data_IF_560947339736
#
_entry.id   IF_560947339736
#
_cell.length_a   1.000
_cell.length_b   1.000
_cell.length_c   1.000
_cell.angle_alpha   90.00
_cell.angle_beta   90.00
_cell.angle_gamma   90.00
#
_symmetry.space_group_name_H-M   'P 1'
#
loop_
_entity.id
_entity.type
_entity.pdbx_description
1 polymer ?
#
# COMPACT_ATOMS: atom_id res chain seq x y z
N UNK A 1 -35.67 -16.57 -3.76
CA UNK A 1 -35.03 -15.26 -4.23
C UNK A 1 -33.43 -15.28 -3.58
N UNK A 2 -32.66 -15.51 -4.49
CA UNK A 2 -31.37 -15.48 -3.93
C UNK A 2 -30.55 -14.67 -3.86
N UNK A 3 -30.52 -14.18 -2.82
CA UNK A 3 -29.28 -13.04 -2.57
C UNK A 3 -27.97 -13.32 -3.03
N UNK A 4 -27.91 -12.31 -4.02
CA UNK A 4 -26.59 -12.14 -4.73
C UNK A 4 -25.81 -11.34 -3.71
N UNK A 5 -24.76 -11.67 -3.18
CA UNK A 5 -23.95 -10.94 -2.28
C UNK A 5 -23.37 -9.68 -3.09
N UNK A 6 -23.40 -8.30 -2.89
CA UNK A 6 -23.45 -7.36 -2.76
C UNK A 6 -21.69 -7.31 -2.84
N UNK A 7 -20.57 -8.25 -2.15
CA UNK A 7 -19.42 -8.25 -1.98
C UNK A 7 -18.70 -8.67 -2.80
N UNK A 8 -18.04 -8.56 -4.17
CA UNK A 8 -16.92 -9.19 -4.84
C UNK A 8 -16.42 -8.55 -5.39
N UNK A 9 -15.77 -7.29 -5.32
CA UNK A 9 -15.39 -5.85 -5.67
C UNK A 9 -13.65 -6.53 -5.62
N UNK A 10 -12.99 -7.38 -6.50
CA UNK A 10 -11.76 -8.06 -6.66
C UNK A 10 -11.34 -6.44 -7.57
N UNK A 11 -10.48 -5.73 -7.18
CA UNK A 11 -9.18 -5.09 -7.83
C UNK A 11 -9.01 -5.60 -9.53
N UNK A 12 -9.71 -4.67 -9.87
CA UNK A 12 -9.49 -4.58 -11.48
C UNK A 12 -8.04 -4.66 -12.06
N UNK A 13 -7.53 -5.73 -12.88
CA UNK A 13 -6.35 -5.51 -13.98
C UNK A 13 -6.58 -4.64 -15.03
N UNK A 14 -5.86 -3.50 -15.02
CA UNK A 14 -5.49 -2.52 -16.04
C UNK A 14 -4.43 -2.48 -16.90
N UNK A 15 -4.88 -2.59 -18.31
CA UNK A 15 -3.54 -2.65 -18.83
C UNK A 15 -3.60 -1.08 -20.16
N UNK A 16 -3.12 -0.60 -19.78
CA UNK A 16 -3.19 1.10 -21.02
C UNK A 16 -1.46 1.53 -20.37
N UNK A 17 -1.06 1.98 -21.84
CA UNK A 17 -0.12 2.76 -22.00
C UNK A 17 -0.03 4.67 -21.79
N UNK A 18 -1.43 4.68 -21.14
CA UNK A 18 -1.90 6.14 -20.82
C UNK A 18 -1.74 6.43 -19.21
N UNK A 19 -1.50 7.83 -19.27
CA UNK A 19 -0.95 8.33 -17.98
C UNK A 19 -1.73 8.76 -17.37
N UNK A 20 -2.92 7.91 -17.71
CA UNK A 20 -4.88 7.93 -16.84
C UNK A 20 -5.34 7.18 -16.44
N UNK A 21 -5.98 6.94 -15.06
CA UNK A 21 -6.96 5.97 -15.52
C UNK A 21 -8.75 6.68 -15.60
N UNK A 22 -9.46 5.52 -16.59
CA UNK A 22 -10.64 5.94 -17.11
C UNK A 22 -11.22 6.54 -15.24
N UNK A 23 -12.20 7.41 -15.34
CA UNK A 23 -13.05 7.79 -14.41
C UNK A 23 -14.09 7.03 -13.30
N UNK A 24 -14.05 6.02 -14.08
CA UNK A 24 -14.88 4.85 -13.54
C UNK A 24 -13.96 4.05 -12.42
N UNK A 25 -12.96 3.83 -13.17
CA UNK A 25 -11.88 3.11 -12.18
C UNK A 25 -11.00 3.73 -11.18
N UNK A 26 -10.60 5.06 -11.58
CA UNK A 26 -10.34 6.55 -10.34
C UNK A 26 -11.33 5.72 -9.16
N UNK A 27 -12.28 6.36 -9.75
CA UNK A 27 -13.51 6.20 -8.75
C UNK A 27 -13.65 5.44 -7.55
N UNK A 28 -13.35 3.92 -8.43
CA UNK A 28 -13.36 2.22 -7.55
C UNK A 28 -12.47 2.77 -6.93
N UNK A 29 -10.86 2.97 -7.32
CA UNK A 29 -9.54 3.34 -6.99
C UNK A 29 -9.59 4.43 -5.22
N UNK A 30 -10.30 5.50 -5.61
CA UNK A 30 -10.19 6.10 -4.48
C UNK A 30 -11.23 5.95 -3.69
N UNK A 31 -12.30 4.39 -3.97
CA UNK A 31 -13.51 4.00 -2.74
C UNK A 31 -13.13 3.12 -2.10
N UNK A 32 -12.08 2.23 -2.87
CA UNK A 32 -11.65 1.25 -1.82
C UNK A 32 -9.87 1.02 -1.64
N UNK A 33 -9.10 2.22 -2.21
CA UNK A 33 -7.81 2.16 -1.76
C UNK A 33 -6.94 0.87 -2.23
N UNK A 34 -7.06 0.55 -2.97
CA UNK A 34 -6.15 -0.18 -3.58
C UNK A 34 -6.48 -0.65 -5.35
N UNK A 35 -5.86 -1.62 -6.01
CA UNK A 35 -5.54 -1.64 -7.23
C UNK A 35 -4.83 -2.74 -7.67
N UNK A 36 -5.33 -3.76 -8.48
CA UNK A 36 -4.18 -4.63 -9.12
C UNK A 36 -4.28 -4.07 -10.94
N UNK A 37 -2.81 -3.89 -11.12
CA UNK A 37 -2.28 -3.67 -12.46
C UNK A 37 -1.63 -4.47 -13.32
N UNK A 38 -2.16 -5.00 -14.63
CA UNK A 38 -1.96 -6.07 -15.28
C UNK A 38 -0.54 -5.73 -16.07
N UNK A 39 0.02 -6.89 -16.49
CA UNK A 39 0.91 -6.55 -17.33
C UNK A 39 1.48 -5.34 -17.67
N UNK A 40 2.13 -5.39 -16.42
CA UNK A 40 3.26 -4.18 -15.84
C UNK A 40 4.51 -4.07 -16.61
N UNK A 41 5.07 -5.17 -16.19
CA UNK A 41 6.17 -6.24 -16.80
C UNK A 41 5.52 -6.88 -17.97
N UNK A 42 6.04 -7.31 -18.96
CA UNK A 42 5.88 -8.54 -19.41
C UNK A 42 6.04 -9.91 -18.19
N UNK A 43 5.07 -10.66 -18.71
CA UNK A 43 5.15 -11.94 -18.13
C UNK A 43 6.33 -12.48 -17.64
N UNK A 44 7.13 -12.86 -18.95
CA UNK A 44 8.28 -13.94 -19.74
C UNK A 44 9.41 -13.03 -18.48
N UNK A 45 9.21 -12.01 -18.91
CA UNK A 45 10.82 -10.63 -17.77
C UNK A 45 10.41 -11.07 -16.83
N UNK A 46 9.27 -10.91 -15.90
CA UNK A 46 9.01 -10.80 -14.53
C UNK A 46 9.35 -12.52 -14.17
N UNK A 47 8.99 -13.19 -14.43
CA UNK A 47 9.86 -14.84 -13.99
C UNK A 47 11.36 -14.84 -14.30
N UNK A 48 11.71 -14.31 -15.27
CA UNK A 48 13.25 -14.06 -15.53
C UNK A 48 13.79 -13.39 -14.36
N UNK A 49 13.18 -11.98 -13.81
CA UNK A 49 14.13 -11.59 -12.76
C UNK A 49 13.61 -11.82 -11.34
N UNK A 50 12.88 -13.46 -11.44
CA UNK A 50 12.55 -14.29 -10.20
C UNK A 50 13.85 -15.05 -10.43
N UNK A 51 14.27 -15.56 -11.39
CA UNK A 51 15.19 -16.98 -11.47
C UNK A 51 17.11 -15.77 -11.11
N UNK A 52 16.65 -14.89 -11.96
CA UNK A 52 18.23 -13.67 -11.71
C UNK A 52 18.02 -13.64 -10.17
N UNK A 53 17.03 -13.26 -9.51
CA UNK A 53 17.33 -12.70 -8.14
C UNK A 53 17.24 -14.67 -7.08
N UNK A 54 17.32 -15.51 -7.47
CA UNK A 54 17.28 -16.36 -7.07
C UNK A 54 18.80 -16.99 -7.05
N UNK A 55 19.03 -16.92 -8.34
CA UNK A 55 20.75 -16.81 -8.91
C UNK A 55 21.57 -16.00 -8.12
N UNK A 56 20.90 -14.81 -8.10
CA UNK A 56 22.18 -13.89 -6.98
C UNK A 56 22.15 -14.48 -5.43
N UNK A 57 21.17 -14.59 -5.10
CA UNK A 57 21.01 -14.93 -3.45
C UNK A 57 22.01 -16.33 -3.81
N UNK A 58 21.87 -17.11 -4.29
CA UNK A 58 22.68 -18.49 -4.64
C UNK A 58 23.66 -18.31 -4.36
N UNK A 59 24.27 -17.02 -5.45
CA UNK A 59 25.75 -17.12 -5.51
C UNK A 59 26.55 -16.25 -4.43
N UNK A 60 25.44 -15.39 -3.57
CA UNK A 60 26.19 -14.62 -2.24
C UNK A 60 25.62 -15.11 -0.96
N UNK A 61 25.53 -16.62 -0.79
CA UNK A 61 25.16 -17.50 0.52
C UNK A 61 25.96 -16.83 1.60
N UNK A 62 25.28 -17.28 2.93
CA UNK A 62 25.89 -16.31 3.77
C UNK A 62 26.47 -14.86 4.11
N UNK A 63 26.17 -14.51 2.65
CA UNK A 63 26.37 -13.05 2.88
C UNK A 63 25.25 -12.02 2.92
N UNK A 64 24.17 -12.29 2.20
CA UNK A 64 22.61 -12.08 2.60
C UNK A 64 21.69 -12.68 3.59
N UNK A 65 21.29 -11.56 4.34
CA UNK A 65 20.06 -12.01 5.58
C UNK A 65 19.24 -12.66 5.18
N UNK A 66 18.44 -13.53 5.61
CA UNK A 66 16.98 -14.34 5.23
C UNK A 66 16.61 -14.22 6.18
N UNK A 67 15.05 -14.44 6.29
CA UNK A 67 14.29 -14.37 7.24
C UNK A 67 13.01 -14.72 6.54
N UNK A 68 12.60 -15.83 7.68
CA UNK A 68 12.78 -16.31 9.36
C UNK A 68 14.24 -17.05 8.76
N UNK A 69 15.04 -17.05 9.50
CA UNK A 69 16.53 -17.99 9.81
C UNK A 69 16.46 -19.79 9.15
N UNK A 70 15.19 -19.94 9.49
CA UNK A 70 15.15 -21.95 9.44
C UNK A 70 14.64 -21.96 7.81
N UNK A 71 13.76 -20.91 7.03
CA UNK A 71 12.82 -20.90 6.10
C UNK A 71 13.14 -20.03 5.45
N UNK A 72 13.51 -19.30 4.98
CA UNK A 72 13.79 -17.81 4.40
C UNK A 72 12.92 -17.88 2.94
N UNK A 73 11.82 -16.77 4.02
CA UNK A 73 11.05 -15.88 2.85
C UNK A 73 10.84 -14.79 2.56
N UNK A 74 11.80 -14.21 2.98
CA UNK A 74 12.30 -12.38 3.05
C UNK A 74 13.95 -12.61 3.03
N UNK A 75 14.09 -11.64 2.17
CA UNK A 75 15.49 -11.77 2.34
C UNK A 75 15.84 -10.23 1.75
N UNK A 76 17.02 -9.55 2.43
CA UNK A 76 17.53 -8.18 2.52
C UNK A 76 18.18 -7.63 1.62
N UNK A 77 17.98 -8.21 0.58
CA UNK A 77 18.24 -7.58 -1.14
C UNK A 77 17.67 -6.60 -1.47
N UNK A 78 18.21 -5.32 -2.10
CA UNK A 78 17.78 -3.94 -2.16
C UNK A 78 18.50 -3.77 -3.40
N UNK A 79 19.75 -4.22 -4.10
CA UNK A 79 20.00 -3.66 -5.02
C UNK A 79 20.74 -4.54 -6.60
N UNK A 80 19.94 -5.86 -5.99
CA UNK A 80 19.81 -6.72 -7.42
C UNK A 80 19.50 -6.11 -8.90
N UNK A 81 20.35 -6.52 -9.91
CA UNK A 81 19.90 -6.14 -11.39
C UNK A 81 18.36 -6.09 -11.65
N UNK A 82 18.08 -6.97 -10.94
CA UNK A 82 16.33 -7.36 -11.65
C UNK A 82 15.18 -6.60 -10.59
N UNK A 83 15.79 -5.85 -9.27
CA UNK A 83 15.01 -5.47 -8.74
C UNK A 83 15.16 -3.52 -9.25
N UNK A 84 16.04 -2.95 -9.35
CA UNK A 84 16.63 -1.54 -10.32
C UNK A 84 16.02 -1.77 -11.61
N UNK A 85 15.94 -2.52 -12.65
CA UNK A 85 15.76 -2.77 -13.64
C UNK A 85 13.68 -2.87 -13.65
N UNK A 86 13.46 -3.48 -12.23
CA UNK A 86 11.61 -3.46 -12.21
C UNK A 86 11.45 -2.06 -11.96
N UNK A 87 12.13 -1.38 -11.00
CA UNK A 87 11.94 -0.27 -10.38
C UNK A 87 11.99 1.08 -11.68
N UNK A 88 12.61 0.88 -12.33
CA UNK A 88 13.41 1.48 -14.00
C UNK A 88 12.33 1.31 -14.75
N UNK A 89 11.33 0.27 -15.04
CA UNK A 89 10.20 -0.31 -15.85
C UNK A 89 9.42 0.97 -16.42
N UNK A 90 9.78 1.05 -17.68
CA UNK A 90 8.94 2.68 -18.03
C UNK A 90 7.33 2.05 -18.17
N UNK A 91 6.64 1.10 -18.00
CA UNK A 91 5.23 0.86 -17.62
C UNK A 91 5.33 1.07 -16.37
N UNK A 92 5.86 0.56 -15.46
CA UNK A 92 5.97 0.85 -14.04
C UNK A 92 5.67 2.10 -13.29
N UNK A 93 6.83 2.91 -14.15
CA UNK A 93 6.80 4.44 -13.76
C UNK A 93 5.72 5.10 -14.55
N UNK A 94 4.83 4.52 -15.04
CA UNK A 94 3.51 4.91 -16.13
C UNK A 94 2.24 4.29 -15.41
N UNK A 95 2.22 3.29 -14.82
CA UNK A 95 1.33 2.98 -13.55
C UNK A 95 1.58 3.65 -12.01
N UNK A 96 2.70 4.13 -11.61
CA UNK A 96 2.92 4.79 -10.20
C UNK A 96 3.02 6.39 -10.46
N UNK A 97 2.94 6.83 -11.59
CA UNK A 97 2.57 8.11 -12.19
C UNK A 97 1.19 8.34 -12.14
N UNK A 98 0.21 7.79 -12.94
CA UNK A 98 -1.03 7.37 -12.79
C UNK A 98 -1.83 7.34 -11.94
N UNK A 99 -1.36 6.87 -10.75
CA UNK A 99 -1.65 6.57 -9.04
C UNK A 99 -1.36 8.14 -8.10
N UNK A 100 -0.36 8.36 -9.08
CA UNK A 100 0.15 9.71 -8.03
C UNK A 100 -0.72 11.25 -8.20
N UNK A 101 -1.25 10.87 -9.76
CA UNK A 101 -2.60 12.01 -9.91
C UNK A 101 -3.78 11.86 -9.45
N UNK A 102 -3.69 10.46 -8.74
CA UNK A 102 -5.16 10.64 -7.71
C UNK A 102 -4.93 11.74 -6.52
N UNK A 103 -4.00 11.52 -6.17
CA UNK A 103 -3.79 12.74 -4.96
C UNK A 103 -3.48 14.07 -5.10
N UNK A 104 -4.05 14.74 -4.02
CA UNK A 104 -3.96 16.08 -4.48
C UNK A 104 -3.42 17.31 -3.02
N UNK A 105 -2.93 18.12 -3.25
CA UNK A 105 -2.41 18.91 -2.01
C UNK A 105 -2.59 20.57 -1.98
N UNK A 106 -2.41 21.24 -1.29
CA UNK A 106 -2.72 22.99 -1.48
C UNK A 106 -1.55 23.36 -2.14
N UNK A 107 -1.82 24.54 -3.14
CA UNK A 107 -0.48 25.17 -3.84
C UNK A 107 0.67 25.35 -3.33
N UNK A 108 0.65 25.44 -2.17
CA UNK A 108 2.20 25.94 -1.30
C UNK A 108 2.71 24.73 -0.95
N UNK A 109 2.27 23.66 -1.34
CA UNK A 109 2.68 22.06 -0.05
C UNK A 109 4.09 22.08 -1.43
N UNK A 110 4.82 21.88 -0.76
CA UNK A 110 5.91 21.04 -1.58
C UNK A 110 6.08 20.22 -2.14
N UNK A 111 5.14 19.76 -3.00
CA UNK A 111 4.97 18.42 -3.64
C UNK A 111 5.03 18.24 -5.03
N UNK A 112 5.88 17.55 -5.79
CA UNK A 112 5.97 17.16 -7.34
C UNK A 112 4.98 15.97 -7.37
N UNK A 113 3.68 15.44 -7.83
CA UNK A 113 2.94 14.13 -8.55
C UNK A 113 3.15 14.13 -9.44
N UNK A 114 3.89 14.85 -10.31
CA UNK A 114 4.43 14.44 -11.97
C UNK A 114 5.72 13.66 -11.82
N UNK A 115 6.35 13.33 -10.96
CA UNK A 115 7.52 12.69 -10.86
C UNK A 115 7.40 11.70 -9.56
N UNK A 116 8.40 10.45 -9.66
CA UNK A 116 8.71 9.33 -8.77
C UNK A 116 9.79 9.04 -8.25
N UNK A 117 10.46 9.06 -6.60
CA UNK A 117 11.42 8.56 -6.03
C UNK A 117 11.33 7.17 -6.06
N UNK A 118 12.04 6.43 -6.17
CA UNK A 118 12.28 4.90 -5.88
C UNK A 118 12.59 4.89 -4.53
N UNK A 119 12.16 3.76 -3.79
CA UNK A 119 12.37 3.94 -2.29
C UNK A 119 11.66 2.02 -2.23
N UNK A 120 12.61 2.10 -1.18
CA UNK A 120 12.82 0.60 -0.30
C UNK A 120 11.90 0.57 0.76
N UNK A 121 10.98 -0.15 1.58
CA UNK A 121 9.95 0.69 2.86
C UNK A 121 9.28 -0.24 3.61
N UNK A 122 8.85 0.17 4.63
CA UNK A 122 7.85 -0.50 5.76
C UNK A 122 7.01 0.64 6.55
N UNK A 123 6.14 0.43 7.42
CA UNK A 123 5.23 1.49 7.46
C UNK A 123 5.39 1.89 9.06
N UNK A 124 4.52 2.64 9.78
CA UNK A 124 4.92 3.55 11.06
C UNK A 124 3.40 4.23 11.53
N UNK A 125 3.45 4.37 12.67
CA UNK A 125 1.80 4.92 13.44
C UNK A 125 1.56 6.80 13.49
N UNK A 126 0.19 7.04 13.93
CA UNK A 126 -0.24 8.04 12.72
C UNK A 126 -0.75 9.25 14.15
N UNK A 127 -0.90 8.68 15.27
CA UNK A 127 -1.15 9.58 16.74
C UNK A 127 -0.19 10.76 16.95
N UNK A 128 1.20 10.66 17.23
CA UNK A 128 2.16 11.43 17.60
C UNK A 128 2.53 12.75 17.61
N UNK A 129 2.21 12.54 16.13
CA UNK A 129 2.98 13.73 14.87
C UNK A 129 1.41 14.67 14.80
N UNK A 130 1.81 16.13 15.75
CA UNK A 130 1.09 17.10 15.22
C UNK A 130 0.24 17.34 13.91
N UNK A 131 1.50 17.38 12.78
CA UNK A 131 1.03 17.26 11.58
C UNK A 131 0.54 16.23 10.77
N UNK A 132 1.08 15.24 11.16
CA UNK A 132 -0.13 13.86 10.54
C UNK A 132 -1.60 14.16 10.99
N UNK A 133 -1.76 14.44 12.27
CA UNK A 133 -3.19 14.24 12.61
C UNK A 133 -4.10 15.72 12.33
N UNK A 134 -3.33 16.69 11.74
CA UNK A 134 -3.87 17.37 10.81
C UNK A 134 -4.95 16.70 9.45
N UNK A 135 -4.40 15.86 8.94
CA UNK A 135 -4.66 14.62 8.09
C UNK A 135 -5.55 14.63 7.92
N UNK A 136 -6.57 14.08 9.55
CA UNK A 136 -7.18 13.49 10.07
C UNK A 136 -8.44 14.39 10.88
N UNK A 137 -8.08 16.05 11.26
CA UNK A 137 -9.09 16.69 11.43
C UNK A 137 -10.53 16.65 11.21
N UNK A 138 -10.99 15.96 10.28
CA UNK A 138 -12.65 16.05 9.74
C UNK A 138 -13.02 14.33 10.28
N UNK A 139 -12.26 13.77 10.68
CA UNK A 139 -12.70 12.11 11.08
C UNK A 139 -13.20 12.49 12.70
N UNK A 140 -11.88 13.50 13.28
CA UNK A 140 -11.69 13.71 15.03
C UNK A 140 -12.67 14.39 14.71
N UNK A 141 -13.37 15.66 14.37
CA UNK A 141 -14.65 16.56 14.51
C UNK A 141 -15.69 15.87 13.81
N UNK A 142 -15.45 14.68 13.94
CA UNK A 142 -16.65 13.65 13.19
C UNK A 142 -17.60 13.86 12.38
N UNK A 143 -16.46 13.64 11.16
CA UNK A 143 -17.06 14.61 9.64
C UNK A 143 -16.44 13.67 8.97
N UNK A 144 -16.66 12.02 9.10
CA UNK A 144 -15.52 11.10 8.90
C UNK A 144 -16.29 10.94 7.58
N UNK A 145 -17.52 10.83 7.42
CA UNK A 145 -18.48 10.09 6.15
C UNK A 145 -18.76 10.57 4.78
N UNK A 146 -18.63 9.99 3.86
CA UNK A 146 -18.73 9.89 1.90
C UNK A 146 -19.65 11.22 1.76
N UNK A 147 -20.77 11.72 2.15
CA UNK A 147 -21.57 12.23 1.65
C UNK A 147 -21.88 13.74 1.89
N UNK A 148 -20.79 14.53 2.63
CA UNK A 148 -20.50 15.98 2.64
C UNK A 148 -18.94 16.45 2.49
N UNK A 149 -18.72 17.65 1.91
CA UNK A 149 -17.47 18.11 2.16
C UNK A 149 -16.39 17.06 3.39
N UNK A 150 -15.60 16.12 2.84
CA UNK A 150 -15.41 15.59 4.43
C UNK A 150 -14.35 14.37 4.11
N UNK A 151 -13.79 14.25 5.04
CA UNK A 151 -12.49 13.73 5.14
C UNK A 151 -11.85 13.07 3.69
N UNK A 152 -10.98 13.77 3.12
CA UNK A 152 -9.90 13.48 1.95
C UNK A 152 -8.68 12.40 2.61
N UNK A 153 -8.91 11.14 1.83
CA UNK A 153 -7.70 10.23 1.97
C UNK A 153 -6.30 10.26 0.58
N UNK A 154 -7.15 10.99 -0.20
CA UNK A 154 -6.00 11.51 -0.80
C UNK A 154 -4.93 13.47 -0.69
N UNK A 155 -5.95 13.86 0.29
CA UNK A 155 -5.14 14.43 0.81
C UNK A 155 -3.62 14.65 0.93
N UNK A 156 -2.72 15.33 0.58
CA UNK A 156 -0.96 14.74 0.58
C UNK A 156 -0.52 16.20 1.47
N UNK A 157 -1.36 17.13 1.78
CA UNK A 157 -1.11 18.64 2.19
C UNK A 157 -0.42 18.74 3.33
N UNK A 158 -0.60 17.05 4.83
CA UNK A 158 -0.28 17.85 5.85
C UNK A 158 0.32 16.14 5.53
N UNK A 159 0.46 15.28 4.83
CA UNK A 159 1.12 14.13 4.67
C UNK A 159 2.87 14.13 4.82
N UNK A 160 3.11 15.06 3.61
CA UNK A 160 4.28 15.02 3.38
C UNK A 160 5.58 15.84 4.02
N UNK A 161 4.75 16.79 5.00
CA UNK A 161 5.26 17.05 6.45
C UNK A 161 5.53 16.88 7.43
N UNK A 162 4.44 15.32 7.47
CA UNK A 162 4.13 14.43 8.72
C UNK A 162 5.47 13.90 9.30
N UNK A 163 5.90 13.93 10.50
CA UNK A 163 7.39 13.31 11.13
C UNK A 163 6.73 11.54 10.98
N UNK A 164 6.95 10.86 10.16
CA UNK A 164 6.40 9.38 9.92
C UNK A 164 7.29 8.53 11.18
N UNK A 165 9.04 8.67 11.01
CA UNK A 165 9.36 8.23 12.27
C UNK A 165 9.79 9.10 13.85
N UNK A 166 9.23 8.85 14.48
CA UNK A 166 9.23 9.75 15.58
C UNK A 166 10.13 9.47 16.46
N UNK A 167 10.70 7.76 16.79
CA UNK A 167 11.08 6.93 17.21
C UNK A 167 12.81 6.80 16.96
N UNK A 168 12.95 6.80 15.74
CA UNK A 168 14.17 6.03 15.00
C UNK A 168 14.37 4.60 15.05
N UNK A 169 12.95 4.55 14.30
CA UNK A 169 13.25 2.77 14.46
C UNK A 169 13.61 1.98 13.52
N UNK A 170 14.22 0.48 13.43
CA UNK A 170 14.97 -0.14 12.56
C UNK A 170 14.14 0.03 11.76
N UNK A 171 12.05 -0.07 11.62
CA UNK A 171 11.59 -0.10 10.99
C UNK A 171 10.73 1.02 10.30
N UNK A 172 11.67 2.26 10.54
CA UNK A 172 10.93 3.55 10.53
C UNK A 172 10.97 3.63 8.67
N UNK A 173 10.25 4.47 7.88
CA UNK A 173 9.78 5.20 7.29
C UNK A 173 10.63 6.63 6.76
N UNK A 174 11.43 7.31 5.94
CA UNK A 174 11.82 8.33 5.88
C UNK A 174 10.92 9.48 4.43
N UNK A 175 10.12 8.47 3.90
CA UNK A 175 9.42 8.93 2.43
C UNK A 175 8.03 8.72 2.77
N UNK A 176 7.49 9.82 2.41
CA UNK A 176 5.99 9.84 1.47
C UNK A 176 5.65 9.01 1.11
N UNK A 177 4.56 7.82 1.19
CA UNK A 177 4.35 6.72 0.11
C UNK A 177 2.49 7.32 -0.15
N UNK A 178 1.94 7.40 -1.23
CA UNK A 178 1.14 7.55 -1.21
C UNK A 178 0.17 6.34 -1.37
N UNK A 179 1.03 4.99 -2.15
CA UNK A 179 0.71 4.07 -1.97
C UNK A 179 1.71 2.98 -1.89
N UNK A 180 1.73 1.99 -1.24
CA UNK A 180 2.47 0.47 -1.43
C UNK A 180 2.29 -0.17 -2.32
N UNK A 181 3.41 -1.02 -2.26
CA UNK A 181 2.88 -2.14 -3.75
C UNK A 181 3.68 -2.78 -3.97
N UNK A 182 3.74 -3.55 -4.89
CA UNK A 182 4.85 -4.91 -5.07
C UNK A 182 4.05 -5.41 -7.07
N UNK A 183 5.66 -5.97 -7.13
CA UNK A 183 5.30 -6.65 -8.41
C UNK A 183 5.36 -8.15 -8.34
N UNK A 184 4.73 -9.26 -9.15
CA UNK A 184 4.42 -10.42 -8.89
C UNK A 184 5.53 -11.12 -9.73
N UNK A 185 6.33 -11.80 -9.39
CA UNK A 185 7.27 -12.43 -10.14
C UNK A 185 7.18 -13.76 -10.28
N UNK A 186 5.66 -14.49 -9.41
CA UNK A 186 5.31 -15.68 -9.95
C UNK A 186 3.81 -15.95 -9.60
N UNK A 187 3.64 -16.89 -10.56
CA UNK A 187 1.42 -17.08 -10.53
C UNK A 187 1.12 -16.77 -8.94
N UNK A 188 0.56 -16.42 -7.97
CA UNK A 188 -0.13 -15.92 -6.61
C UNK A 188 -1.53 -15.87 -6.76
N UNK A 189 -1.95 -17.36 -6.19
CA UNK A 189 -3.75 -17.78 -6.48
C UNK A 189 -4.53 -17.11 -5.47
N UNK A 190 -5.70 -16.70 -5.13
CA UNK A 190 -6.54 -15.82 -4.25
C UNK A 190 -6.33 -17.19 -2.61
N UNK A 191 -6.12 -18.16 -2.97
CA UNK A 191 -6.19 -19.29 -1.89
C UNK A 191 -4.71 -19.53 -1.15
N UNK A 192 -3.69 -19.28 -1.59
CA UNK A 192 -2.40 -19.59 -1.51
C UNK A 192 -1.53 -18.48 -0.64
N UNK A 193 -2.31 -18.38 0.34
CA UNK A 193 -2.00 -17.57 1.64
C UNK A 193 -1.33 -16.06 1.13
N UNK A 194 -1.88 -15.46 0.33
CA UNK A 194 -1.45 -13.59 -0.38
C UNK A 194 -1.73 -13.10 0.27
N UNK A 195 -1.89 -11.61 0.07
CA UNK A 195 -1.81 -10.30 0.77
C UNK A 195 -3.75 -10.36 0.54
N UNK A 196 -4.08 -9.88 2.16
CA UNK A 196 -5.80 -9.40 1.80
C UNK A 196 -5.87 -7.95 2.66
N UNK A 197 -6.61 -7.28 2.24
CA UNK A 197 -6.72 -5.99 2.26
C UNK A 197 -8.26 -5.62 2.56
N UNK A 198 -8.30 -4.47 3.58
CA UNK A 198 -10.04 -3.88 3.51
C UNK A 198 -10.22 -3.10 2.79
N UNK A 199 -11.15 -3.31 1.54
CA UNK A 199 -11.01 -2.28 0.78
C UNK A 199 -12.34 -1.34 0.95
N UNK A 200 -12.57 -0.86 2.40
CA UNK A 200 -13.19 0.60 2.94
C UNK A 200 -12.70 1.49 3.10
N UNK A 201 -11.84 1.70 2.59
CA UNK A 201 -10.28 2.98 2.90
C UNK A 201 -11.00 3.79 4.07
N UNK A 202 -12.15 4.83 3.44
CA UNK A 202 -12.54 5.54 4.62
C UNK A 202 -13.15 4.99 5.98
N UNK A 203 -13.93 4.14 5.59
CA UNK A 203 -14.48 3.51 6.75
C UNK A 203 -13.57 2.98 8.07
N UNK A 204 -12.83 2.12 7.50
CA UNK A 204 -11.72 1.36 8.33
C UNK A 204 -10.65 2.77 9.05
N UNK A 205 -10.24 3.14 8.17
CA UNK A 205 -9.31 4.74 8.49
C UNK A 205 -10.58 5.20 10.21
N UNK A 206 -11.55 5.87 9.68
CA UNK A 206 -11.85 6.36 10.64
C UNK A 206 -12.24 5.55 11.95
N UNK A 207 -12.98 4.24 11.74
CA UNK A 207 -12.66 3.36 12.21
C UNK A 207 -11.71 2.94 13.11
N UNK A 208 -10.50 2.82 12.78
CA UNK A 208 -9.16 2.80 12.91
C UNK A 208 -8.96 3.65 14.33
N UNK A 209 -8.81 5.23 13.85
CA UNK A 209 -8.48 6.45 14.37
C UNK A 209 -9.65 6.50 15.43
N UNK A 210 -11.06 6.39 15.39
CA UNK A 210 -11.74 6.62 16.57
C UNK A 210 -11.81 5.57 17.87
N UNK A 211 -11.36 4.44 17.23
CA UNK A 211 -11.63 3.22 18.17
C UNK A 211 -10.32 3.31 19.82
N UNK A 212 -9.18 4.04 19.75
CA UNK A 212 -8.60 4.35 20.91
C UNK A 212 -8.99 5.35 21.75
N UNK A 213 -9.40 5.95 21.11
CA UNK A 213 -10.16 7.30 21.25
C UNK A 213 -11.56 7.33 22.09
N UNK A 214 -12.24 6.07 22.25
CA UNK A 214 -13.43 5.76 22.88
C UNK A 214 -13.28 4.71 24.34
N UNK A 215 -11.90 3.89 23.50
CA UNK A 215 -11.41 2.73 24.50
C UNK A 215 -10.44 3.44 26.01
N UNK A 216 -9.91 4.49 25.81
CA UNK A 216 -8.73 4.93 26.32
C UNK A 216 -7.76 4.15 26.26
N UNK A 217 -7.47 3.35 25.28
CA UNK A 217 -6.39 2.40 24.56
C UNK A 217 -5.72 2.95 23.42
N UNK A 218 -4.26 2.83 23.07
CA UNK A 218 -3.52 2.44 21.90
C UNK A 218 -3.53 1.70 21.04
N UNK A 219 -4.44 0.45 21.42
CA UNK A 219 -4.64 -1.07 20.95
C UNK A 219 -3.66 -1.36 19.74
N UNK A 220 -3.06 -1.72 20.25
CA UNK A 220 -1.66 -2.24 19.56
C UNK A 220 -0.50 -1.27 19.20
N UNK A 221 -0.63 -0.10 19.17
CA UNK A 221 -0.35 0.68 18.90
C UNK A 221 1.43 0.93 19.65
N UNK A 222 1.93 0.62 19.62
CA UNK A 222 3.12 0.26 20.31
C UNK A 222 4.86 1.33 19.48
N UNK A 223 5.28 2.45 20.57
CA UNK A 223 6.62 2.90 19.98
C UNK A 223 7.52 2.43 19.38
N UNK A 224 7.16 2.48 17.84
CA UNK A 224 8.42 1.87 16.92
C UNK A 224 8.32 0.86 16.42
N UNK A 225 7.26 0.18 16.21
CA UNK A 225 6.49 -0.79 15.60
C UNK A 225 5.32 -0.60 14.68
N UNK A 226 5.53 -1.67 13.57
CA UNK A 226 3.79 -1.39 13.04
C UNK A 226 3.07 -1.88 13.87
N UNK A 227 1.95 -0.94 13.66
CA UNK A 227 0.43 -0.85 13.91
C UNK A 227 0.15 -2.21 14.19
N UNK A 228 0.08 -2.96 14.87
CA UNK A 228 -0.52 -4.11 14.84
C UNK A 228 -2.26 -4.37 14.90
N UNK A 229 -3.36 -4.56 14.08
CA UNK A 229 -4.69 -4.86 13.77
C UNK A 229 -4.73 -6.13 14.03
N UNK A 230 -5.13 -6.15 15.68
CA UNK A 230 -5.58 -7.90 15.96
C UNK A 230 -7.33 -8.05 15.81
N UNK A 231 -7.43 -8.92 15.96
CA UNK A 231 -9.04 -9.57 15.97
C UNK A 231 -9.93 -8.73 17.09
N UNK A 232 -9.18 -8.94 17.97
CA UNK A 232 -9.89 -8.33 19.12
C UNK A 232 -10.00 -7.51 19.25
N UNK A 233 -9.45 -6.69 19.00
CA UNK A 233 -9.36 -5.18 18.79
C UNK A 233 -10.20 -4.44 18.04
N UNK A 234 -9.67 -5.23 16.41
CA UNK A 234 -10.44 -4.33 15.63
C UNK A 234 -11.44 -5.61 14.76
N UNK A 235 -12.20 -6.03 14.94
CA UNK A 235 -12.86 -7.26 14.68
C UNK A 235 -13.51 -7.00 13.30
N UNK A 236 -14.34 -5.61 13.03
CA UNK A 236 -14.96 -5.01 11.83
C UNK A 236 -14.00 -5.03 10.96
N UNK A 237 -12.61 -4.66 11.01
CA UNK A 237 -11.75 -4.34 10.00
C UNK A 237 -11.22 -5.84 9.49
N UNK A 238 -10.52 -6.52 10.58
CA UNK A 238 -10.50 -8.26 9.79
C UNK A 238 -11.46 -8.93 9.47
N UNK A 239 -12.82 -9.15 9.66
CA UNK A 239 -13.79 -9.61 9.25
C UNK A 239 -14.41 -9.02 8.03
N UNK A 240 -13.76 -7.80 7.67
CA UNK A 240 -14.54 -7.22 6.35
C UNK A 240 -12.72 -7.28 5.48
N UNK A 241 -11.87 -8.05 5.26
CA UNK A 241 -10.75 -8.05 4.90
C UNK A 241 -11.02 -9.01 3.32
N UNK A 242 -10.72 -8.89 2.71
CA UNK A 242 -10.87 -9.49 1.60
C UNK A 242 -9.44 -10.13 0.77
N UNK A 243 -9.18 -11.38 0.39
CA UNK A 243 -7.92 -11.51 -0.53
C UNK A 243 -7.83 -10.94 -1.81
N UNK A 244 -6.37 -10.35 -2.56
CA UNK A 244 -6.77 -10.23 -3.82
C UNK A 244 -6.56 -11.01 -4.70
N UNK A 245 -7.10 -10.55 -5.89
CA UNK A 245 -7.08 -11.50 -7.12
C UNK A 245 -5.95 -12.45 -7.65
N UNK A 246 -6.59 -13.43 -8.63
CA UNK A 246 -5.08 -14.19 -8.89
C UNK A 246 -4.25 -13.27 -9.53
N UNK A 247 -2.96 -13.51 -9.42
CA UNK A 247 -2.00 -12.17 -10.37
C UNK A 247 -1.42 -13.28 -10.59
N UNK A 248 -0.69 -12.65 -12.57
CA UNK A 248 0.33 -12.96 -12.69
C UNK A 248 1.23 -12.44 -12.77
N UNK A 249 2.73 -13.08 -12.98
CA UNK A 249 3.80 -12.19 -12.95
C UNK A 249 4.04 -11.41 -13.84
N UNK A 250 4.39 -10.34 -13.85
CA UNK A 250 4.46 -8.65 -14.45
C UNK A 250 3.18 -8.04 -14.00
N UNK A 251 2.04 -8.60 -13.14
CA UNK A 251 1.21 -7.59 -12.51
C UNK A 251 1.63 -7.02 -11.00
N UNK A 252 1.00 -5.74 -11.49
CA UNK A 252 1.18 -5.02 -9.80
C UNK A 252 0.13 -5.18 -9.10
N UNK A 253 0.65 -4.62 -7.52
CA UNK A 253 -0.54 -4.90 -6.84
C UNK A 253 -0.51 -3.19 -5.92
N UNK A 254 -1.35 -2.07 -5.81
CA UNK A 254 -1.00 -1.01 -5.06
C UNK A 254 -2.40 -1.00 -3.99
#
# INVERSE_FOLDING_TARGET
MGFTPLFRSTPRIWTSQQWSFPSNVEAEIRNRGCVVIGNVVPEQEARDYKEQIKYYIKNHAGQIAGFPKSDPQGWEVYWSQSQVAARSHHRFEAATLALNQLWHAEDDTVLDLTMNLGYCDRLRIRWRDPEYRKCYTDIFNGNWEVNREKHDSFDATHRVEARMDYYNSPGGCSVFRNFQGWIALSDINTVAGTLRVCPLLQQSVAYFLMKPLIEDDYLGALPGLCQNIAKDDYPHIIDTMVSMPDVKPGNCVF
#
